data_IF_624604552805
#
_entry.id   IF_624604552805
#
_cell.length_a   1.000
_cell.length_b   1.000
_cell.length_c   1.000
_cell.angle_alpha   90.00
_cell.angle_beta   90.00
_cell.angle_gamma   90.00
#
_symmetry.space_group_name_H-M   'P 1'
#
loop_
_entity.id
_entity.type
_entity.pdbx_description
1 polymer ?
#
# COMPACT_ATOMS: atom_id res chain seq x y z
N UNK A 1 -16.67 54.88 59.75
CA UNK A 1 -16.15 53.52 60.12
C UNK A 1 -15.98 52.71 59.11
N UNK A 2 -14.27 52.18 59.65
CA UNK A 2 -13.15 51.35 58.67
C UNK A 2 -14.12 51.11 57.28
N UNK A 3 -13.22 51.08 55.93
CA UNK A 3 -13.08 50.03 54.85
C UNK A 3 -12.71 49.41 55.07
N UNK A 4 -13.17 47.90 54.61
CA UNK A 4 -12.04 46.81 54.28
C UNK A 4 -12.89 46.01 53.20
N UNK A 5 -11.74 46.03 52.10
CA UNK A 5 -11.65 45.71 50.87
C UNK A 5 -12.43 44.70 50.76
N UNK A 6 -12.85 44.24 49.00
CA UNK A 6 -12.93 43.17 48.19
C UNK A 6 -12.25 41.73 48.05
N UNK A 7 -10.69 42.05 48.27
CA UNK A 7 -9.77 41.56 47.64
C UNK A 7 -9.62 39.88 48.68
N UNK A 8 -10.02 39.90 49.96
CA UNK A 8 -9.97 38.90 50.52
C UNK A 8 -10.75 36.90 50.03
N UNK A 9 -11.69 37.36 49.51
CA UNK A 9 -12.91 36.07 48.88
C UNK A 9 -12.28 35.59 47.64
N UNK A 10 -11.60 36.26 47.01
CA UNK A 10 -11.34 36.30 45.36
C UNK A 10 -9.66 34.76 45.92
N UNK A 11 -9.24 35.06 46.77
CA UNK A 11 -8.07 34.43 46.83
C UNK A 11 -8.11 33.31 47.63
N UNK A 12 -9.27 32.59 48.42
CA UNK A 12 -9.47 31.80 49.06
C UNK A 12 -10.30 30.62 47.91
N UNK A 13 -11.08 31.34 46.62
CA UNK A 13 -11.55 30.27 45.50
C UNK A 13 -11.07 29.80 44.63
N UNK A 14 -9.81 30.67 44.60
CA UNK A 14 -8.36 29.82 43.54
C UNK A 14 -7.66 29.32 44.53
N UNK A 15 -7.65 29.10 45.84
CA UNK A 15 -7.15 27.32 46.59
C UNK A 15 -7.86 26.49 46.83
N UNK A 16 -9.05 26.49 46.73
CA UNK A 16 -10.00 25.48 47.28
C UNK A 16 -10.22 24.91 45.78
N UNK A 17 -10.40 25.80 44.43
CA UNK A 17 -10.39 24.81 43.29
C UNK A 17 -8.98 23.97 42.84
N UNK A 18 -8.12 25.04 42.96
CA UNK A 18 -6.54 23.92 42.73
C UNK A 18 -6.60 22.55 43.66
N UNK A 19 -7.06 22.83 45.05
CA UNK A 19 -7.40 21.32 45.80
C UNK A 19 -8.15 20.19 45.42
N UNK A 20 -9.29 21.03 45.19
CA UNK A 20 -9.97 19.80 44.01
C UNK A 20 -9.75 19.02 42.94
N UNK A 21 -8.75 19.79 42.09
CA UNK A 21 -8.46 19.05 40.88
C UNK A 21 -6.99 18.40 41.07
N UNK A 22 -6.07 18.26 42.21
CA UNK A 22 -4.94 18.03 42.73
C UNK A 22 -5.79 16.62 42.73
N UNK A 23 -6.71 16.39 44.18
CA UNK A 23 -7.56 15.60 43.93
C UNK A 23 -7.98 14.35 43.49
N UNK A 24 -8.31 15.06 42.21
CA UNK A 24 -9.25 13.95 40.76
C UNK A 24 -8.12 13.48 40.55
N UNK A 25 -6.88 14.33 39.90
CA UNK A 25 -5.84 13.53 39.07
C UNK A 25 -4.75 12.34 39.70
N UNK A 26 -4.66 12.19 41.10
CA UNK A 26 -4.56 11.47 41.81
C UNK A 26 -5.15 10.05 41.53
N UNK A 27 -6.35 10.80 42.35
CA UNK A 27 -7.62 8.93 41.99
C UNK A 27 -7.81 8.34 40.83
N UNK A 28 -7.52 9.17 39.90
CA UNK A 28 -7.56 8.93 38.22
C UNK A 28 -6.41 8.19 37.76
N UNK A 29 -5.15 8.64 38.90
CA UNK A 29 -4.04 7.79 38.45
C UNK A 29 -3.94 6.18 39.42
N UNK A 30 -4.32 6.34 40.56
CA UNK A 30 -4.53 5.19 41.19
C UNK A 30 -5.11 4.03 40.70
N UNK A 31 -6.73 4.38 39.92
CA UNK A 31 -7.55 3.66 39.55
C UNK A 31 -6.74 2.91 37.78
N UNK A 32 -5.36 4.08 37.31
CA UNK A 32 -5.17 3.20 36.43
C UNK A 32 -3.68 2.35 36.83
N UNK A 33 -3.05 2.59 37.49
CA UNK A 33 -2.24 1.68 38.00
C UNK A 33 -2.56 0.58 38.80
N UNK A 34 -4.15 0.84 39.28
CA UNK A 34 -4.91 -0.99 39.51
C UNK A 34 -5.03 -1.55 38.70
N UNK A 35 -5.52 -1.46 37.89
CA UNK A 35 -6.33 -2.01 36.51
C UNK A 35 -4.96 -2.43 35.92
N UNK A 36 -4.05 -1.74 35.52
CA UNK A 36 -2.41 -2.04 35.07
C UNK A 36 -2.28 -3.37 35.83
N UNK A 37 -1.93 -3.44 37.01
CA UNK A 37 -1.74 -4.45 37.82
C UNK A 37 -2.15 -5.85 37.50
N UNK A 38 -3.76 -5.71 37.70
CA UNK A 38 -4.66 -6.45 37.39
C UNK A 38 -4.30 -6.84 36.08
N UNK A 39 -4.04 -6.43 34.97
CA UNK A 39 -4.07 -7.15 33.17
C UNK A 39 -2.88 -7.73 33.16
N UNK A 40 -1.65 -7.46 34.42
CA UNK A 40 -0.21 -7.94 34.21
C UNK A 40 0.02 -9.32 35.23
N UNK A 41 -1.40 -9.92 35.83
CA UNK A 41 -1.08 -10.99 36.47
C UNK A 41 -1.96 -11.72 35.82
N UNK A 42 -2.73 -11.80 34.50
CA UNK A 42 -3.84 -12.53 34.43
C UNK A 42 -3.04 -12.52 32.82
N UNK A 43 -1.93 -12.07 31.99
CA UNK A 43 -0.79 -12.16 31.18
C UNK A 43 0.10 -13.26 31.56
N UNK A 44 0.87 -13.68 32.69
CA UNK A 44 1.89 -14.24 32.98
C UNK A 44 0.27 -15.91 33.06
N UNK A 45 -0.23 -16.28 33.06
CA UNK A 45 -0.83 -17.72 33.53
C UNK A 45 -1.37 -17.83 32.30
N UNK A 46 -1.37 -17.22 31.19
CA UNK A 46 -2.08 -17.58 29.75
C UNK A 46 -0.52 -17.87 29.16
N UNK A 47 0.52 -17.11 29.01
CA UNK A 47 1.44 -17.39 28.37
C UNK A 47 1.99 -19.07 28.95
N UNK A 48 2.05 -19.60 29.86
CA UNK A 48 2.47 -20.82 30.29
C UNK A 48 1.70 -21.96 29.40
N UNK A 49 0.45 -21.98 29.20
CA UNK A 49 -0.17 -22.79 28.72
C UNK A 49 -0.47 -22.81 26.71
N UNK A 50 0.00 -21.78 26.37
CA UNK A 50 0.08 -21.03 25.38
C UNK A 50 1.73 -22.02 24.36
N UNK A 51 2.60 -21.64 25.33
CA UNK A 51 3.81 -22.49 25.14
C UNK A 51 4.07 -23.64 25.42
N UNK A 52 3.10 -24.41 26.00
CA UNK A 52 2.69 -26.24 25.92
C UNK A 52 2.10 -26.70 24.68
N UNK A 53 1.00 -25.50 24.58
CA UNK A 53 0.37 -26.21 23.01
C UNK A 53 0.95 -25.95 22.02
N UNK A 54 1.85 -24.63 21.77
CA UNK A 54 2.29 -24.11 20.33
C UNK A 54 3.93 -25.38 20.32
N UNK A 55 4.27 -26.11 21.48
CA UNK A 55 5.53 -26.78 20.76
C UNK A 55 4.78 -28.33 20.53
N UNK A 56 3.50 -28.65 21.29
CA UNK A 56 2.40 -30.30 20.86
C UNK A 56 2.11 -29.65 19.14
N UNK A 57 1.94 -28.79 19.12
CA UNK A 57 1.71 -28.76 17.37
C UNK A 57 2.50 -28.69 16.30
N UNK A 58 3.43 -27.92 17.07
CA UNK A 58 4.97 -27.77 15.98
C UNK A 58 5.65 -29.02 15.59
N UNK A 59 5.80 -30.12 16.64
CA UNK A 59 6.07 -31.28 16.39
C UNK A 59 5.06 -32.13 15.10
N UNK A 60 3.75 -32.15 15.34
CA UNK A 60 2.77 -32.55 14.50
C UNK A 60 2.82 -32.40 12.93
N UNK A 61 2.89 -30.87 12.73
CA UNK A 61 2.84 -29.69 11.24
C UNK A 61 4.27 -30.37 10.81
N UNK A 62 5.14 -30.94 11.45
CA UNK A 62 6.71 -30.83 11.23
C UNK A 62 6.81 -32.04 10.55
N UNK A 63 6.02 -33.00 11.37
CA UNK A 63 6.18 -34.63 10.54
C UNK A 63 5.42 -34.36 9.15
N UNK A 64 3.88 -33.60 9.33
CA UNK A 64 3.64 -33.38 8.19
C UNK A 64 3.86 -32.88 6.58
N UNK A 65 4.53 -31.71 7.40
CA UNK A 65 5.77 -31.14 5.76
C UNK A 65 6.43 -32.17 5.37
N UNK A 66 6.94 -33.00 6.31
CA UNK A 66 8.39 -34.29 5.43
C UNK A 66 7.70 -35.70 4.25
N UNK A 67 6.21 -35.37 5.00
CA UNK A 67 5.60 -36.68 4.31
C UNK A 67 5.08 -36.11 2.58
N UNK A 68 4.85 -34.79 2.40
CA UNK A 68 4.48 -34.29 1.05
C UNK A 68 5.59 -33.97 0.81
N UNK A 69 6.04 -34.87 -1.28
CA UNK A 69 7.10 -34.45 -1.47
C UNK A 69 6.89 -32.95 -2.43
N UNK A 70 7.89 -31.63 -1.96
CA UNK A 70 7.67 -30.81 -3.16
C UNK A 70 7.46 -31.15 -4.59
N UNK A 71 7.66 -32.27 -5.05
CA UNK A 71 8.06 -32.58 -6.23
C UNK A 71 6.91 -32.38 -7.30
N UNK A 72 5.19 -31.98 -6.45
CA UNK A 72 3.87 -32.00 -6.98
C UNK A 72 3.74 -29.98 -7.32
N UNK A 73 4.81 -29.68 -7.10
CA UNK A 73 5.09 -28.12 -7.91
C UNK A 73 5.55 -28.31 -9.11
N UNK A 74 4.13 -28.69 -10.15
CA UNK A 74 4.45 -28.49 -11.27
C UNK A 74 4.27 -27.33 -11.64
N UNK A 75 4.89 -26.83 -12.53
CA UNK A 75 5.10 -25.15 -13.08
C UNK A 75 4.32 -24.82 -13.43
N UNK A 76 2.91 -24.02 -12.82
CA UNK A 76 1.60 -23.75 -12.88
C UNK A 76 2.26 -22.47 -13.76
N UNK A 77 1.70 -23.35 -14.99
CA UNK A 77 1.81 -22.46 -15.87
C UNK A 77 1.04 -21.43 -16.30
N UNK A 78 1.11 -20.24 -15.90
CA UNK A 78 0.52 -18.92 -15.76
C UNK A 78 -0.16 -18.55 -17.22
N UNK A 79 -1.01 -18.31 -17.54
CA UNK A 79 -1.51 -18.02 -18.72
C UNK A 79 -0.55 -16.67 -19.59
N UNK A 80 -0.37 -16.19 -18.08
CA UNK A 80 1.13 -15.09 -18.90
C UNK A 80 2.29 -15.71 -19.32
N UNK A 81 2.66 -15.26 -20.23
CA UNK A 81 4.17 -15.70 -20.50
C UNK A 81 5.31 -15.81 -19.32
N UNK A 82 5.19 -14.51 -18.85
CA UNK A 82 6.43 -13.95 -17.62
C UNK A 82 5.48 -13.26 -16.77
N UNK A 83 5.94 -13.23 -15.39
CA UNK A 83 5.27 -12.21 -14.25
C UNK A 83 5.84 -10.85 -14.54
N UNK A 84 6.54 -10.50 -15.17
CA UNK A 84 6.64 -9.42 -16.02
C UNK A 84 5.46 -8.73 -16.99
N UNK A 85 5.08 -9.71 -17.58
CA UNK A 85 3.97 -9.24 -18.31
C UNK A 85 2.36 -9.47 -17.00
N UNK A 86 2.34 -10.09 -16.19
CA UNK A 86 1.22 -9.95 -15.54
C UNK A 86 1.04 -8.33 -14.38
N UNK A 87 2.75 -8.18 -14.55
CA UNK A 87 2.96 -6.89 -13.40
C UNK A 87 2.46 -5.49 -14.51
N UNK A 88 2.72 -5.49 -16.25
CA UNK A 88 2.59 -4.52 -16.69
C UNK A 88 0.91 -4.44 -17.19
N UNK A 89 0.62 -5.91 -17.10
CA UNK A 89 -1.04 -6.08 -17.29
C UNK A 89 -1.94 -5.17 -16.30
N UNK A 90 -1.31 -5.42 -14.54
CA UNK A 90 -1.93 -5.24 -13.65
C UNK A 90 -2.02 -3.55 -14.31
N UNK A 91 -0.54 -2.69 -14.18
CA UNK A 91 -0.74 -1.16 -14.49
C UNK A 91 -1.07 -0.79 -15.22
N UNK A 92 -1.60 -1.70 -16.68
CA UNK A 92 -2.58 -1.20 -17.46
C UNK A 92 -3.81 -0.85 -17.35
N UNK A 93 -4.04 -2.13 -16.41
CA UNK A 93 -5.42 -1.73 -15.51
C UNK A 93 -5.63 -1.07 -14.68
N UNK A 94 -4.84 -0.84 -14.20
CA UNK A 94 -4.98 0.33 -12.67
C UNK A 94 -5.04 1.84 -13.73
N UNK A 95 -3.99 2.01 -14.78
CA UNK A 95 -3.67 3.17 -15.69
C UNK A 95 -5.20 3.59 -16.20
N UNK A 96 -6.13 2.53 -16.11
CA UNK A 96 -6.97 2.87 -17.18
C UNK A 96 -8.29 3.27 -15.78
N UNK A 97 -8.44 3.15 -15.05
CA UNK A 97 -9.21 3.08 -14.01
C UNK A 97 -8.78 4.19 -13.60
N UNK A 98 -7.82 4.95 -13.36
CA UNK A 98 -7.68 6.40 -12.82
C UNK A 98 -7.08 7.30 -13.98
N UNK A 99 -7.65 7.19 -15.23
CA UNK A 99 -7.16 8.19 -16.34
C UNK A 99 -7.85 9.57 -15.94
N UNK A 100 -8.81 9.27 -15.66
CA UNK A 100 -9.75 10.37 -15.85
C UNK A 100 -9.29 11.21 -14.66
N UNK A 101 -9.53 10.81 -13.49
CA UNK A 101 -9.00 11.69 -12.11
C UNK A 101 -7.40 11.77 -12.51
N UNK A 102 -6.67 11.27 -12.84
CA UNK A 102 -5.28 12.15 -13.38
C UNK A 102 -5.16 13.06 -14.61
N UNK A 103 -6.18 13.23 -15.76
CA UNK A 103 -6.19 13.73 -16.59
C UNK A 103 -6.74 15.33 -15.87
N UNK A 104 -7.68 15.21 -15.09
CA UNK A 104 -8.40 16.13 -14.62
C UNK A 104 -7.48 17.33 -12.99
N UNK A 105 -6.46 16.12 -12.57
CA UNK A 105 -5.59 16.86 -11.38
C UNK A 105 -4.33 17.39 -12.16
N UNK A 106 -4.06 16.65 -13.23
CA UNK A 106 -3.05 17.07 -14.31
C UNK A 106 -3.70 18.99 -15.13
N UNK A 107 -4.26 18.64 -15.38
CA UNK A 107 -5.33 20.12 -16.05
C UNK A 107 -4.86 21.15 -14.88
N UNK A 108 -5.58 21.37 -13.47
CA UNK A 108 -5.49 21.93 -12.15
C UNK A 108 -4.26 22.18 -12.78
N UNK A 109 -2.66 21.50 -12.10
CA UNK A 109 -1.69 21.41 -11.88
C UNK A 109 -0.89 22.34 -13.29
N UNK A 110 -0.97 22.04 -14.52
CA UNK A 110 -0.83 22.35 -15.79
C UNK A 110 -1.01 23.59 -16.27
N UNK A 111 -2.23 24.21 -15.26
CA UNK A 111 -2.64 25.80 -15.23
C UNK A 111 -1.74 27.29 -15.18
N UNK A 112 -1.84 27.68 -16.00
CA UNK A 112 -0.63 29.21 -15.56
C UNK A 112 -1.93 30.02 -15.33
N UNK A 113 -2.91 29.96 -15.36
CA UNK A 113 -4.52 31.43 -14.99
C UNK A 113 -4.21 31.23 -13.20
N UNK A 114 -4.53 29.74 -12.88
CA UNK A 114 -4.75 29.49 -11.17
C UNK A 114 -4.12 29.77 -10.65
N UNK A 115 -4.01 30.43 -9.26
CA UNK A 115 -3.04 30.58 -8.26
C UNK A 115 -2.40 29.57 -7.76
N UNK A 116 -1.11 29.91 -7.52
CA UNK A 116 -0.24 28.77 -6.95
C UNK A 116 -0.99 27.76 -6.04
N UNK A 117 -1.61 28.31 -4.62
CA UNK A 117 -2.48 27.14 -4.01
C UNK A 117 -2.92 26.11 -4.34
N UNK A 118 -3.90 26.69 -5.08
CA UNK A 118 -4.33 25.45 -5.93
C UNK A 118 -3.15 24.28 -6.71
N UNK A 119 -2.48 24.59 -6.68
CA UNK A 119 -1.04 23.98 -7.82
C UNK A 119 -0.70 23.32 -6.85
N UNK A 120 -0.40 23.70 -5.85
CA UNK A 120 0.61 22.91 -5.06
C UNK A 120 -0.53 21.61 -4.29
N UNK A 121 -1.66 22.07 -3.82
CA UNK A 121 -3.08 20.83 -3.20
C UNK A 121 -3.01 19.98 -4.31
N UNK A 122 -2.29 20.59 -5.97
CA UNK A 122 -3.08 19.61 -7.45
C UNK A 122 -1.66 18.28 -7.20
N UNK A 123 -0.61 18.67 -6.78
CA UNK A 123 0.66 18.34 -6.85
C UNK A 123 0.59 17.36 -5.52
N UNK A 124 0.40 17.79 -4.53
CA UNK A 124 -0.23 17.24 -3.63
C UNK A 124 -1.18 15.32 -3.59
N UNK A 125 -2.10 15.61 -4.35
CA UNK A 125 -3.23 14.62 -4.46
C UNK A 125 -2.39 13.68 -5.74
N UNK A 126 -1.79 14.42 -6.43
CA UNK A 126 -1.20 13.25 -7.81
C UNK A 126 -0.14 12.49 -6.96
N UNK A 127 0.27 12.97 -6.17
CA UNK A 127 1.43 12.31 -5.36
C UNK A 127 0.96 10.89 -4.37
N UNK A 128 -0.54 11.21 -3.96
CA UNK A 128 -1.20 10.48 -3.04
C UNK A 128 -1.74 9.22 -4.17
N UNK A 129 -1.97 9.86 -5.29
CA UNK A 129 -2.57 8.48 -6.51
C UNK A 129 -1.58 7.19 -6.18
N UNK A 130 -2.11 6.17 -6.93
CA UNK A 130 -1.20 4.82 -6.48
C UNK A 130 -0.14 5.13 -7.64
N UNK A 131 1.09 4.65 -7.64
CA UNK A 131 1.89 4.89 -8.19
C UNK A 131 2.06 4.31 -9.85
N UNK A 132 1.27 2.96 -9.48
CA UNK A 132 1.58 1.96 -10.85
C UNK A 132 0.39 2.77 -11.99
N UNK A 133 -0.50 3.56 -11.44
CA UNK A 133 -1.46 4.36 -12.35
C UNK A 133 -0.91 5.10 -13.59
N UNK A 134 0.12 5.44 -13.47
CA UNK A 134 1.19 6.12 -14.16
C UNK A 134 1.57 5.78 -15.55
N UNK A 135 0.73 6.73 -16.33
CA UNK A 135 1.27 6.15 -17.93
C UNK A 135 2.41 5.92 -18.48
N UNK A 136 3.09 6.56 -17.83
CA UNK A 136 4.72 6.32 -18.12
C UNK A 136 5.79 5.70 -17.80
N UNK A 137 4.80 4.70 -16.89
CA UNK A 137 5.11 3.23 -16.10
C UNK A 137 5.06 1.73 -16.91
N UNK A 138 3.98 2.20 -18.28
CA UNK A 138 3.51 1.12 -18.77
C UNK A 138 4.35 0.92 -20.06
N UNK A 139 4.95 -0.31 -20.08
CA UNK A 139 6.29 -0.45 -21.01
C UNK A 139 5.27 -1.31 -22.45
N UNK A 140 5.64 -0.90 -23.41
CA UNK A 140 5.38 -1.89 -24.60
C UNK A 140 6.13 -3.32 -24.98
N UNK A 141 5.37 -4.32 -23.88
CA UNK A 141 5.90 -5.50 -24.29
C UNK A 141 5.46 -6.27 -25.50
N UNK A 142 6.12 -6.92 -26.75
CA UNK A 142 5.63 -8.63 -27.40
C UNK A 142 4.55 -9.09 -26.27
N UNK A 143 3.73 -9.46 -27.23
CA UNK A 143 2.58 -10.07 -27.02
C UNK A 143 2.57 -11.75 -26.44
N UNK A 144 3.44 -12.03 -27.54
CA UNK A 144 4.03 -13.52 -27.43
C UNK A 144 5.35 -13.87 -26.66
N UNK A 145 6.22 -12.99 -26.48
CA UNK A 145 7.49 -13.42 -26.11
C UNK A 145 7.84 -12.57 -24.73
N UNK A 146 6.50 -11.33 -24.11
CA UNK A 146 6.90 -10.34 -23.22
C UNK A 146 8.15 -9.85 -23.14
N UNK A 147 9.09 -9.90 -24.02
CA UNK A 147 10.14 -9.12 -24.75
C UNK A 147 10.35 -7.55 -24.46
N UNK A 148 10.42 -6.55 -23.62
CA UNK A 148 10.66 -5.73 -23.76
C UNK A 148 10.80 -4.44 -24.60
N UNK A 149 12.18 -4.75 -25.30
CA UNK A 149 12.52 -4.09 -26.41
C UNK A 149 12.58 -4.26 -27.62
N UNK A 150 12.56 -3.66 -28.61
CA UNK A 150 12.36 -3.76 -30.20
C UNK A 150 11.09 -4.65 -30.91
N UNK A 151 9.80 -3.90 -30.30
CA UNK A 151 8.76 -4.51 -30.63
C UNK A 151 7.72 -3.63 -30.98
N UNK A 152 7.65 -4.09 -32.14
CA UNK A 152 7.12 -3.18 -33.63
C UNK A 152 5.54 -2.48 -33.43
N UNK A 153 5.65 -1.57 -32.99
CA UNK A 153 4.04 -0.75 -32.50
C UNK A 153 2.49 -1.33 -33.11
N UNK A 154 3.10 -1.25 -34.31
CA UNK A 154 2.01 -1.57 -35.32
C UNK A 154 1.13 -2.86 -35.03
N UNK A 155 2.40 -4.21 -34.84
CA UNK A 155 1.92 -5.51 -34.51
C UNK A 155 2.40 -5.92 -33.13
N UNK A 156 2.59 -5.34 -32.36
CA UNK A 156 2.97 -5.32 -30.92
C UNK A 156 3.71 -6.78 -30.44
N UNK A 157 4.28 -7.07 -31.62
CA UNK A 157 5.55 -7.82 -31.50
C UNK A 157 6.96 -7.89 -31.54
N UNK A 158 8.04 -8.99 -31.23
CA UNK A 158 9.18 -8.33 -30.71
C UNK A 158 9.78 -8.50 -32.19
N UNK A 159 10.94 -7.85 -32.90
CA UNK A 159 11.31 -7.80 -34.54
C UNK A 159 11.78 -9.57 -34.42
N UNK A 160 12.30 -10.33 -33.68
CA UNK A 160 12.26 -11.49 -34.04
C UNK A 160 11.30 -12.25 -34.09
N UNK A 161 10.29 -12.54 -33.28
CA UNK A 161 8.96 -12.93 -33.81
C UNK A 161 8.74 -13.00 -34.93
N UNK A 162 8.25 -11.11 -35.11
CA UNK A 162 8.05 -10.63 -36.25
C UNK A 162 8.18 -11.03 -37.37
N UNK A 163 9.63 -11.76 -37.86
CA UNK A 163 10.75 -12.09 -38.75
C UNK A 163 10.45 -13.12 -38.74
N UNK A 164 10.06 -14.08 -38.02
CA UNK A 164 9.57 -15.66 -37.67
C UNK A 164 8.42 -15.77 -38.68
N UNK A 165 7.52 -15.06 -38.14
CA UNK A 165 6.57 -15.04 -38.82
C UNK A 165 6.10 -14.61 -40.43
N UNK A 166 7.00 -13.32 -40.58
CA UNK A 166 7.36 -12.58 -42.07
C UNK A 166 7.74 -13.90 -43.19
N UNK A 167 8.62 -14.33 -42.58
CA UNK A 167 9.65 -14.96 -43.31
C UNK A 167 8.44 -16.86 -43.73
N UNK A 168 8.22 -17.16 -42.87
CA UNK A 168 6.63 -18.24 -42.88
C UNK A 168 5.52 -17.83 -43.55
N UNK A 169 5.70 -16.33 -44.39
CA UNK A 169 4.73 -15.74 -45.25
C UNK A 169 2.91 -15.66 -44.30
N UNK A 170 3.10 -15.48 -42.78
CA UNK A 170 1.84 -15.69 -42.14
C UNK A 170 1.59 -14.03 -41.71
N UNK A 171 2.23 -13.21 -42.39
CA UNK A 171 1.76 -12.07 -42.23
C UNK A 171 1.17 -11.46 -43.58
N UNK A 172 0.30 -11.04 -43.65
CA UNK A 172 -0.28 -10.56 -44.87
C UNK A 172 0.08 -9.15 -45.53
N UNK A 173 0.93 -8.75 -46.84
CA UNK A 173 1.67 -7.96 -47.45
C UNK A 173 2.97 -7.57 -47.12
N UNK A 174 3.73 -8.40 -46.08
CA UNK A 174 4.94 -8.27 -46.04
C UNK A 174 5.70 -9.03 -46.43
N UNK A 175 6.66 -8.01 -47.27
CA UNK A 175 7.74 -8.84 -48.41
C UNK A 175 9.19 -8.13 -47.99
N UNK A 176 9.95 -8.59 -48.20
CA UNK A 176 11.40 -8.12 -48.19
C UNK A 176 11.47 -7.11 -49.43
N UNK A 177 11.92 -6.07 -48.72
CA UNK A 177 12.23 -4.83 -49.56
C UNK A 177 13.19 -5.55 -50.63
N UNK A 178 12.64 -5.36 -52.27
CA UNK A 178 13.43 -5.37 -53.05
C UNK A 178 13.89 -3.66 -53.00
N UNK A 179 15.28 -3.36 -54.20
CA UNK A 179 15.61 -1.90 -54.64
C UNK A 179 16.61 -2.35 -55.41
#
# INVERSE_FOLDING_TARGET
>A
MRFLQPQVKQSLLVLTASHHHLRKVNLANDMQILKDRITAENLQSLNCWDNIAASMLGSLLRTIRQVVPSSASGQVRSYYVDWKMLRDVKRRKMAYEYVDERLHIHSLRKNTILPKDLQEVADEEIAALPRDSCCIRITNRCLTTSRPQGVRRRWRLSHIFFYHLADHGQLSGVQRAMW
#
